data_IF_511350614471
#
_entry.id   IF_511350614471
#
_cell.length_a   1.000
_cell.length_b   1.000
_cell.length_c   1.000
_cell.angle_alpha   90.00
_cell.angle_beta   90.00
_cell.angle_gamma   90.00
#
_symmetry.space_group_name_H-M   'P 1'
#
loop_
_entity.id
_entity.type
_entity.pdbx_description
1 polymer ?
#
# COMPACT_ATOMS: atom_id res chain seq x y z
N UNK A 1 -6.22 8.47 -6.95
CA UNK A 1 -5.21 7.99 -8.01
C UNK A 1 -5.97 6.62 -9.06
N UNK A 2 -6.47 5.61 -8.89
CA UNK A 2 -7.05 5.16 -9.81
C UNK A 2 -7.91 5.50 -10.73
N UNK A 3 -8.39 6.86 -10.74
CA UNK A 3 -9.44 7.66 -12.07
C UNK A 3 -8.22 8.05 -12.74
N UNK A 4 -7.24 8.66 -12.29
CA UNK A 4 -6.12 9.17 -12.68
C UNK A 4 -5.71 8.25 -14.15
N UNK A 5 -5.45 6.93 -13.33
CA UNK A 5 -4.48 6.14 -13.90
C UNK A 5 -5.79 5.44 -15.15
N UNK A 6 -6.80 5.58 -15.08
CA UNK A 6 -7.70 4.87 -15.87
C UNK A 6 -8.03 6.08 -17.30
N UNK A 7 -7.97 7.67 -16.67
CA UNK A 7 -7.78 8.69 -17.52
C UNK A 7 -6.91 8.52 -18.42
N UNK A 8 -5.34 8.25 -17.79
CA UNK A 8 -4.23 8.43 -18.82
C UNK A 8 -4.24 7.03 -19.39
N UNK A 9 -4.38 5.63 -19.23
CA UNK A 9 -4.48 4.83 -20.10
C UNK A 9 -5.22 4.79 -21.44
N UNK A 10 -6.51 5.81 -20.99
CA UNK A 10 -7.80 5.78 -21.85
C UNK A 10 -7.14 6.65 -23.20
N UNK A 11 -6.73 8.05 -22.48
CA UNK A 11 -6.04 8.72 -23.52
C UNK A 11 -4.62 8.18 -24.43
N UNK A 12 -4.23 7.14 -23.74
CA UNK A 12 -2.70 6.50 -24.20
C UNK A 12 -3.49 5.37 -25.45
N UNK A 13 -4.24 4.82 -24.85
CA UNK A 13 -5.04 3.70 -25.67
C UNK A 13 -5.50 3.97 -26.80
N UNK A 14 -6.53 5.38 -26.85
CA UNK A 14 -7.14 6.19 -27.74
C UNK A 14 -5.63 6.96 -28.82
N UNK A 15 -4.97 7.42 -28.20
CA UNK A 15 -4.14 8.36 -29.85
C UNK A 15 -3.38 7.02 -30.11
N UNK A 16 -3.79 5.59 -29.60
CA UNK A 16 -2.60 5.03 -30.19
C UNK A 16 -0.85 4.49 -29.48
N UNK A 17 -0.77 5.48 -28.60
CA UNK A 17 0.48 5.49 -27.95
C UNK A 17 0.65 4.29 -27.22
N UNK A 18 -0.28 3.30 -26.53
CA UNK A 18 -0.53 2.18 -25.72
C UNK A 18 -1.17 1.07 -27.23
N UNK A 19 -0.97 0.07 -27.13
CA UNK A 19 -1.53 -1.15 -27.59
C UNK A 19 -2.16 -1.91 -26.22
N UNK A 20 -0.97 -2.29 -25.26
CA UNK A 20 -1.28 -3.08 -24.08
C UNK A 20 -0.96 -2.08 -22.62
N UNK A 21 -2.04 -1.79 -21.76
CA UNK A 21 -1.64 -1.80 -20.11
C UNK A 21 -1.85 -2.63 -19.60
N UNK A 22 -0.58 -2.13 -18.40
CA UNK A 22 -0.76 -3.50 -17.44
C UNK A 22 -0.72 -2.39 -16.28
N UNK A 23 -2.10 -2.72 -15.40
CA UNK A 23 -2.18 -1.92 -14.06
C UNK A 23 -1.46 -3.21 -12.92
N UNK A 24 -0.56 -3.15 -11.94
CA UNK A 24 -0.45 -3.46 -11.13
C UNK A 24 -0.82 -2.80 -9.65
N UNK A 25 -1.32 -3.93 -8.96
CA UNK A 25 -1.41 -3.61 -7.58
C UNK A 25 -1.18 -4.44 -6.34
N UNK A 26 -0.93 -3.81 -5.00
CA UNK A 26 -0.55 -4.95 -3.92
C UNK A 26 -1.39 -6.20 -3.70
N UNK A 27 -2.30 -5.98 -3.63
CA UNK A 27 -3.64 -6.95 -3.36
C UNK A 27 -4.39 -7.27 -4.19
N UNK A 28 -5.09 -8.97 -3.66
CA UNK A 28 -6.32 -8.69 -4.51
C UNK A 28 -7.06 -8.16 -4.43
N UNK A 29 -7.26 -7.53 -3.19
CA UNK A 29 -8.76 -6.95 -3.02
C UNK A 29 -8.51 -5.66 -3.99
N UNK A 30 -7.51 -5.16 -4.06
CA UNK A 30 -7.44 -4.11 -4.85
C UNK A 30 -7.39 -4.23 -6.19
N UNK A 31 -6.93 -4.99 -6.89
CA UNK A 31 -7.31 -5.87 -8.03
C UNK A 31 -8.88 -5.81 -8.44
N UNK A 32 -9.32 -6.36 -7.86
CA UNK A 32 -11.21 -6.42 -7.90
C UNK A 32 -11.60 -5.07 -7.97
N UNK A 33 -11.28 -3.88 -6.86
CA UNK A 33 -11.62 -3.01 -7.23
C UNK A 33 -10.99 -2.16 -8.57
N UNK A 34 -9.67 -2.45 -8.46
CA UNK A 34 -9.24 -1.62 -9.91
C UNK A 34 -10.27 -2.18 -11.57
N UNK A 35 -10.02 -3.88 -11.66
CA UNK A 35 -11.03 -4.62 -12.49
C UNK A 35 -12.52 -3.27 -12.53
N UNK A 36 -13.57 -3.47 -11.34
CA UNK A 36 -14.34 -2.61 -11.60
C UNK A 36 -14.47 -1.37 -11.77
N UNK A 37 -13.39 -0.43 -11.40
CA UNK A 37 -13.12 1.11 -11.77
C UNK A 37 -12.54 1.11 -13.32
N UNK A 38 -12.08 -0.40 -13.83
CA UNK A 38 -11.32 -0.47 -15.30
C UNK A 38 -12.64 -0.26 -16.41
N UNK A 39 -14.00 -1.39 -15.57
CA UNK A 39 -15.07 -1.69 -15.93
C UNK A 39 -16.14 -0.33 -16.16
N UNK A 40 -16.46 0.29 -15.16
CA UNK A 40 -17.10 1.30 -15.33
C UNK A 40 -16.82 2.55 -16.04
N UNK A 41 -15.11 2.56 -16.00
CA UNK A 41 -14.71 4.37 -16.48
C UNK A 41 -14.12 3.76 -18.13
N UNK A 42 -13.79 2.41 -18.56
CA UNK A 42 -13.54 2.05 -19.66
C UNK A 42 -13.80 1.47 -20.27
N UNK A 43 -15.77 1.03 -20.02
CA UNK A 43 -15.88 -0.55 -20.59
C UNK A 43 -15.69 -1.19 -22.03
N UNK A 44 -15.19 -0.41 -22.89
CA UNK A 44 -15.11 -0.30 -24.43
C UNK A 44 -13.51 -1.17 -24.34
N UNK A 45 -12.69 -1.01 -23.89
CA UNK A 45 -11.76 -1.74 -23.95
C UNK A 45 -11.79 -3.37 -23.21
N UNK A 46 -11.07 -4.17 -23.64
CA UNK A 46 -11.15 -5.70 -23.23
C UNK A 46 -10.18 -5.76 -22.26
N UNK A 47 -10.63 -6.34 -20.95
CA UNK A 47 -10.15 -6.64 -19.96
C UNK A 47 -9.39 -8.16 -19.57
N UNK A 48 -8.31 -8.04 -19.32
CA UNK A 48 -7.83 -9.45 -18.78
C UNK A 48 -7.50 -9.45 -17.18
N UNK A 49 -7.77 -10.06 -16.13
CA UNK A 49 -7.61 -9.88 -14.93
C UNK A 49 -5.94 -11.45 -14.84
N UNK A 50 -5.22 -10.91 -14.88
CA UNK A 50 -3.87 -11.71 -14.48
C UNK A 50 -4.07 -12.65 -13.00
N UNK A 51 -3.85 -14.04 -13.05
CA UNK A 51 -3.92 -14.75 -11.93
C UNK A 51 -5.35 -15.36 -11.80
N UNK A 52 -6.23 -15.13 -12.39
CA UNK A 52 -7.58 -15.95 -12.48
C UNK A 52 -7.70 -17.16 -13.22
N UNK A 53 -6.81 -17.39 -14.04
CA UNK A 53 -6.38 -18.21 -15.08
C UNK A 53 -5.22 -18.88 -15.74
N UNK A 54 -5.10 -19.66 -15.65
CA UNK A 54 -3.61 -20.08 -16.24
C UNK A 54 -3.01 -19.44 -17.69
N UNK A 55 -4.01 -18.86 -17.87
CA UNK A 55 -3.84 -18.28 -19.33
C UNK A 55 -3.78 -16.73 -19.32
N UNK A 56 -3.01 -16.11 -20.26
CA UNK A 56 -3.03 -14.70 -20.45
C UNK A 56 -3.93 -14.27 -21.89
N UNK A 57 -4.97 -13.58 -21.51
CA UNK A 57 -5.58 -13.65 -23.19
C UNK A 57 -4.65 -12.46 -24.01
N UNK A 58 -4.84 -12.55 -25.06
CA UNK A 58 -3.71 -11.90 -25.77
C UNK A 58 -4.74 -11.09 -26.63
N UNK A 59 -5.93 -10.80 -26.42
CA UNK A 59 -6.84 -10.00 -27.46
C UNK A 59 -6.89 -8.67 -26.24
N UNK A 60 -6.63 -9.25 -25.07
CA UNK A 60 -6.92 -7.75 -24.22
C UNK A 60 -6.52 -6.34 -24.46
N UNK A 61 -6.90 -5.44 -24.12
CA UNK A 61 -5.81 -4.26 -24.06
C UNK A 61 -5.39 -3.70 -22.58
N UNK A 62 -6.23 -4.21 -21.57
CA UNK A 62 -5.92 -3.66 -20.28
C UNK A 62 -5.78 -5.08 -19.79
N UNK A 63 -4.66 -4.95 -18.82
CA UNK A 63 -4.54 -6.50 -18.17
C UNK A 63 -4.20 -6.17 -16.38
N UNK A 64 -4.58 -6.39 -15.37
CA UNK A 64 -5.02 -6.01 -14.00
C UNK A 64 -4.37 -7.16 -13.53
N UNK A 65 -3.53 -7.60 -12.47
CA UNK A 65 -2.44 -8.08 -12.10
C UNK A 65 -2.04 -7.75 -10.69
N UNK A 66 -1.94 -8.73 -9.76
CA UNK A 66 -0.93 -7.77 -8.33
C UNK A 66 0.59 -8.38 -8.57
N UNK A 67 1.11 -7.94 -7.64
CA UNK A 67 2.72 -8.15 -8.31
C UNK A 67 3.15 -9.33 -8.11
N UNK A 68 2.64 -10.19 -7.28
CA UNK A 68 3.05 -11.80 -6.98
C UNK A 68 2.77 -12.47 -8.22
N UNK A 69 1.61 -12.24 -8.21
CA UNK A 69 0.59 -12.87 -9.40
C UNK A 69 1.68 -12.51 -11.09
N UNK A 70 1.78 -11.50 -10.88
CA UNK A 70 2.73 -11.01 -12.57
C UNK A 70 4.18 -11.85 -12.25
N UNK A 71 4.62 -11.78 -10.89
CA UNK A 71 5.87 -12.21 -11.10
C UNK A 71 6.02 -13.83 -11.21
N UNK A 72 5.14 -14.38 -11.10
CA UNK A 72 5.17 -16.11 -11.79
C UNK A 72 4.75 -16.09 -12.74
N UNK A 73 4.81 -15.23 -14.03
CA UNK A 73 4.11 -15.13 -15.07
C UNK A 73 5.02 -14.08 -16.16
N UNK A 74 5.61 -13.31 -15.95
CA UNK A 74 6.37 -12.16 -16.76
C UNK A 74 7.29 -12.24 -17.70
N UNK A 75 8.30 -13.65 -16.89
CA UNK A 75 8.76 -14.22 -18.35
C UNK A 75 8.40 -14.99 -19.42
N UNK A 76 7.00 -15.66 -19.01
CA UNK A 76 6.09 -16.56 -20.40
C UNK A 76 5.37 -15.42 -21.36
N UNK A 77 6.10 -13.93 -21.01
CA UNK A 77 5.47 -13.14 -21.94
C UNK A 77 6.79 -11.97 -22.75
N UNK A 78 6.38 -11.72 -23.99
CA UNK A 78 7.18 -11.00 -24.74
C UNK A 78 7.85 -9.49 -24.20
N UNK A 79 8.74 -9.13 -24.25
CA UNK A 79 9.60 -7.79 -23.71
C UNK A 79 8.77 -6.74 -23.61
N UNK A 80 8.08 -6.48 -25.29
CA UNK A 80 7.53 -5.75 -25.74
C UNK A 80 6.18 -6.06 -25.96
N UNK A 81 5.96 -6.92 -24.51
CA UNK A 81 3.97 -7.48 -24.63
C UNK A 81 3.38 -6.70 -24.32
N UNK A 82 4.01 -5.41 -22.99
CA UNK A 82 3.44 -4.47 -22.42
C UNK A 82 3.56 -2.82 -23.09
N UNK A 83 3.12 -2.08 -23.40
CA UNK A 83 3.51 -0.58 -23.94
C UNK A 83 3.63 0.38 -22.84
N UNK A 84 3.06 -0.01 -21.81
CA UNK A 84 2.49 0.74 -20.52
C UNK A 84 2.68 -0.12 -19.43
N UNK A 85 3.09 0.35 -18.26
CA UNK A 85 3.09 -0.45 -16.67
C UNK A 85 2.49 1.26 -15.90
N UNK A 86 1.23 0.48 -15.05
CA UNK A 86 0.96 1.56 -13.86
C UNK A 86 1.23 0.69 -12.78
N UNK A 87 1.86 1.25 -11.82
CA UNK A 87 2.09 0.91 -10.39
C UNK A 87 1.26 1.23 -9.38
N UNK A 88 0.17 0.76 -8.97
CA UNK A 88 -0.63 1.60 -7.86
C UNK A 88 0.16 1.22 -6.50
N UNK A 89 0.44 1.73 -5.47
CA UNK A 89 1.28 1.79 -4.41
C UNK A 89 2.72 1.23 -4.17
N UNK A 90 3.20 1.82 -5.18
CA UNK A 90 4.17 1.56 -6.29
C UNK A 90 5.80 2.07 -4.85
N UNK A 91 5.28 2.93 -3.43
CA UNK A 91 6.60 2.62 -2.31
C UNK A 91 6.45 1.29 -1.74
N UNK A 92 5.84 0.49 -1.36
CA UNK A 92 5.44 -0.72 -0.72
C UNK A 92 5.98 -1.82 -1.76
N UNK A 93 5.62 -1.91 -3.14
CA UNK A 93 6.02 -3.23 -3.66
C UNK A 93 7.53 -3.44 -4.27
N UNK A 94 8.25 -2.19 -4.81
CA UNK A 94 8.61 -2.18 -5.75
C UNK A 94 10.52 -2.78 -5.13
N UNK A 95 10.85 -3.18 -3.85
CA UNK A 95 11.99 -3.24 -3.53
C UNK A 95 12.82 -4.58 -3.90
N UNK A 96 13.20 -4.34 -4.27
CA UNK A 96 14.09 -5.70 -4.88
C UNK A 96 13.61 -7.30 -5.50
N UNK A 97 12.97 -7.52 -4.67
CA UNK A 97 11.66 -8.59 -5.40
C UNK A 97 11.10 -7.96 -6.26
N UNK A 98 10.70 -7.05 -6.89
CA UNK A 98 9.92 -6.91 -8.08
C UNK A 98 10.55 -6.14 -9.14
N UNK A 99 11.64 -5.60 -8.93
CA UNK A 99 12.40 -4.53 -9.96
C UNK A 99 12.90 -5.58 -11.29
N UNK A 100 12.95 -6.84 -11.21
CA UNK A 100 13.06 -7.77 -12.48
C UNK A 100 12.17 -7.73 -13.21
N UNK A 101 10.79 -7.32 -12.45
CA UNK A 101 9.61 -6.99 -13.32
C UNK A 101 9.56 -5.66 -14.92
N UNK A 102 10.44 -4.71 -13.78
CA UNK A 102 10.40 -3.68 -14.20
C UNK A 102 11.19 -3.67 -15.46
N UNK A 103 12.70 -3.94 -15.13
CA UNK A 103 13.45 -3.93 -16.30
C UNK A 103 13.26 -5.16 -17.35
N UNK A 104 12.55 -6.14 -17.07
CA UNK A 104 11.84 -6.82 -18.04
C UNK A 104 11.45 -6.10 -19.34
N UNK A 105 10.56 -5.66 -18.42
CA UNK A 105 9.51 -4.85 -20.17
C UNK A 105 10.07 -3.40 -20.60
N UNK A 106 9.54 -3.70 -22.12
CA UNK A 106 10.35 -2.62 -22.81
C UNK A 106 9.22 -1.70 -22.50
N UNK A 107 8.98 -0.89 -21.23
CA UNK A 107 7.50 -0.39 -21.62
C UNK A 107 7.68 1.04 -20.74
N UNK A 108 7.28 1.99 -21.33
CA UNK A 108 6.77 2.94 -20.63
C UNK A 108 6.02 2.91 -19.27
N UNK A 109 6.42 3.03 -17.96
CA UNK A 109 6.32 3.00 -16.52
C UNK A 109 6.00 4.18 -15.82
N UNK A 110 4.98 4.02 -15.06
CA UNK A 110 4.56 5.18 -14.28
C UNK A 110 3.94 4.68 -12.92
N UNK A 111 4.65 5.07 -11.42
CA UNK A 111 4.72 5.17 -10.20
C UNK A 111 3.49 5.80 -9.63
N UNK A 112 2.28 5.61 -8.54
CA UNK A 112 1.47 6.22 -8.26
C UNK A 112 1.71 5.46 -6.62
N UNK A 113 1.71 6.85 -6.21
CA UNK A 113 2.25 6.91 -4.45
C UNK A 113 1.61 7.55 -3.75
N UNK A 114 1.18 7.60 -2.28
CA UNK A 114 0.73 8.40 -1.37
C UNK A 114 2.21 8.63 -0.84
N UNK A 115 3.09 7.87 -0.68
CA UNK A 115 3.93 7.88 0.32
C UNK A 115 5.06 7.95 -0.45
N UNK A 116 5.99 8.62 -1.08
CA UNK A 116 6.91 8.35 -1.96
C UNK A 116 8.02 8.60 -0.75
N UNK A 117 8.96 7.09 -1.10
CA UNK A 117 9.97 6.47 0.05
C UNK A 117 11.60 7.02 -0.57
N UNK A 118 11.74 7.87 -0.10
CA UNK A 118 13.58 8.91 -0.17
C UNK A 118 14.63 7.97 0.08
N UNK A 119 14.69 6.55 0.83
CA UNK A 119 15.52 6.05 1.34
C UNK A 119 16.76 5.44 0.70
N UNK A 120 17.99 5.78 0.69
CA UNK A 120 19.01 5.24 -0.42
C UNK A 120 18.71 3.83 -0.70
N UNK A 121 18.26 2.83 0.38
CA UNK A 121 18.40 1.60 -0.35
C UNK A 121 17.02 1.13 -0.62
N UNK A 122 15.67 2.04 -0.96
CA UNK A 122 14.54 1.49 -1.34
C UNK A 122 14.27 2.94 -2.02
N UNK A 123 14.73 3.82 -2.77
CA UNK A 123 14.22 4.97 -3.53
C UNK A 123 13.20 4.87 -4.50
N UNK A 124 12.19 5.32 -4.31
CA UNK A 124 10.67 4.68 -5.34
C UNK A 124 11.14 5.91 -6.63
N UNK A 125 12.05 6.84 -6.63
CA UNK A 125 12.11 7.56 -7.41
C UNK A 125 13.59 6.85 -8.47
N UNK A 126 14.21 6.26 -8.05
CA UNK A 126 15.12 5.15 -9.12
C UNK A 126 14.60 4.36 -9.78
N UNK A 127 13.39 4.03 -9.41
CA UNK A 127 12.57 3.17 -9.96
C UNK A 127 11.83 3.63 -11.61
N UNK A 128 11.39 4.76 -11.24
CA UNK A 128 10.88 5.28 -12.18
C UNK A 128 11.83 6.34 -12.81
N UNK A 129 12.94 6.16 -12.93
CA UNK A 129 14.04 7.00 -13.60
C UNK A 129 13.74 8.69 -13.43
N UNK A 130 13.17 8.97 -11.79
CA UNK A 130 13.02 10.33 -11.98
C UNK A 130 14.08 10.91 -11.71
N UNK A 131 15.02 11.48 -12.71
CA UNK A 131 16.02 12.53 -12.15
C UNK A 131 16.40 13.30 -11.37
N UNK A 132 15.14 13.15 -10.24
CA UNK A 132 15.46 14.09 -8.99
C UNK A 132 14.70 13.27 -8.07
N UNK A 133 14.66 13.67 -6.87
CA UNK A 133 13.91 13.33 -5.59
C UNK A 133 12.70 13.49 -5.54
N UNK A 134 11.89 14.32 -6.69
CA UNK A 134 10.71 14.73 -6.61
C UNK A 134 9.95 14.16 -7.75
N UNK A 135 8.47 13.90 -7.37
CA UNK A 135 7.74 13.57 -8.36
C UNK A 135 7.53 14.39 -9.57
N UNK A 136 7.03 13.70 -10.41
CA UNK A 136 6.94 14.16 -12.15
C UNK A 136 5.38 15.41 -11.84
N UNK A 137 4.30 14.60 -11.21
CA UNK A 137 3.69 15.42 -10.84
C UNK A 137 3.34 14.96 -9.44
N UNK A 138 2.74 16.32 -8.53
CA UNK A 138 2.62 15.89 -6.77
C UNK A 138 1.64 16.73 -6.99
N UNK A 139 -0.15 16.27 -6.05
CA UNK A 139 -0.92 16.86 -5.66
C UNK A 139 -1.56 16.54 -4.23
N UNK A 140 -0.47 17.53 -3.33
CA UNK A 140 -0.64 17.34 -2.16
C UNK A 140 -1.89 17.46 -1.37
N UNK A 141 -1.55 17.16 0.71
CA UNK A 141 -3.36 17.28 1.36
C UNK A 141 -3.57 18.20 1.24
N UNK A 142 -2.42 19.82 1.27
CA UNK A 142 -2.64 20.92 1.75
C UNK A 142 -3.30 21.81 0.38
N UNK A 143 -2.88 20.97 -0.77
CA UNK A 143 -3.37 21.59 -1.86
C UNK A 143 -5.05 20.99 -2.44
N UNK A 144 -5.20 19.69 -1.48
CA UNK A 144 -6.55 19.13 -2.35
C UNK A 144 -7.56 19.31 -1.35
N UNK A 145 -7.25 20.12 0.23
CA UNK A 145 -8.00 20.64 1.31
C UNK A 145 -8.48 21.87 1.02
N UNK A 146 -7.55 22.54 0.06
CA UNK A 146 -7.49 24.06 -0.11
C UNK A 146 -8.12 24.36 -1.69
N UNK A 147 -8.52 23.31 -2.57
CA UNK A 147 -9.26 23.53 -3.60
C UNK A 147 -10.37 23.90 -3.40
N UNK A 148 -10.71 25.02 -4.77
CA UNK A 148 -11.86 25.12 -4.83
C UNK A 148 -12.60 24.44 -5.83
N UNK A 149 -13.83 23.70 -5.45
CA UNK A 149 -14.18 23.54 -4.63
C UNK A 149 -13.36 22.11 -4.27
N UNK A 150 -13.31 22.06 -2.11
CA UNK A 150 -12.26 21.17 -1.96
C UNK A 150 -12.52 20.02 -2.31
N UNK A 151 -11.41 19.03 -2.77
CA UNK A 151 -11.69 17.28 -2.74
C UNK A 151 -11.29 16.96 -1.33
N UNK A 152 -10.63 17.17 -0.15
CA UNK A 152 -10.53 16.49 0.57
C UNK A 152 -10.87 17.17 1.90
N UNK A 153 -11.56 17.41 2.83
CA UNK A 153 -12.34 17.38 4.48
C UNK A 153 -10.76 17.80 5.40
N UNK A 154 -10.81 18.58 5.63
CA UNK A 154 -9.59 19.22 6.64
C UNK A 154 -9.96 18.09 8.11
N UNK A 155 -8.51 17.56 8.29
CA UNK A 155 -8.44 16.81 9.34
C UNK A 155 -8.32 17.41 10.84
N UNK A 156 -8.85 16.34 12.05
CA UNK A 156 -8.31 16.97 13.43
C UNK A 156 -7.41 15.82 13.59
N UNK A 157 -6.85 15.99 14.22
CA UNK A 157 -5.73 14.82 15.46
C UNK A 157 -6.54 15.30 16.67
N UNK A 158 -6.97 13.54 17.33
CA UNK A 158 -7.31 13.31 18.58
C UNK A 158 -6.15 12.61 19.04
N UNK A 159 -4.94 12.80 20.09
CA UNK A 159 -3.91 12.19 20.55
C UNK A 159 -5.04 11.54 21.79
N UNK A 160 -4.98 10.03 21.12
CA UNK A 160 -5.57 9.18 22.06
C UNK A 160 -4.76 8.16 23.20
N UNK A 161 -3.34 8.52 23.06
CA UNK A 161 -2.70 8.10 24.01
C UNK A 161 -3.09 7.79 25.39
N UNK A 162 -2.76 6.62 25.87
CA UNK A 162 -3.04 6.50 27.46
C UNK A 162 -1.96 6.52 28.13
N UNK A 163 -2.02 7.49 29.46
CA UNK A 163 -0.44 7.18 30.36
C UNK A 163 0.26 5.81 30.43
N UNK A 164 -0.26 4.43 30.03
CA UNK A 164 0.00 3.18 29.35
C UNK A 164 1.01 3.24 28.50
N UNK A 165 1.13 3.46 27.38
CA UNK A 165 1.41 3.76 25.97
C UNK A 165 2.81 4.66 26.03
N UNK A 166 2.32 6.02 26.96
CA UNK A 166 3.39 6.88 27.29
C UNK A 166 4.75 6.37 28.07
N UNK A 167 4.17 6.10 29.54
CA UNK A 167 5.27 5.35 30.47
C UNK A 167 5.17 4.02 30.58
N UNK A 168 4.48 3.13 29.55
CA UNK A 168 4.94 1.63 30.03
C UNK A 168 4.04 1.49 30.80
N UNK A 169 4.28 0.16 31.04
CA UNK A 169 3.22 -0.49 32.07
C UNK A 169 3.99 -1.34 33.16
N UNK A 170 4.50 -1.01 34.39
CA UNK A 170 5.03 -1.33 35.68
C UNK A 170 4.62 -2.30 36.05
N UNK A 171 5.11 -3.47 36.68
CA UNK A 171 4.65 -4.09 37.51
C UNK A 171 3.39 -4.10 38.73
N UNK A 172 3.43 -2.87 39.06
CA UNK A 172 2.98 -2.31 40.40
C UNK A 172 0.99 -1.82 39.24
N UNK A 173 1.29 -1.82 38.69
CA UNK A 173 -0.34 -0.94 37.54
C UNK A 173 -1.00 -2.60 36.81
N UNK A 174 -0.03 -3.49 37.44
CA UNK A 174 -0.98 -5.16 37.02
C UNK A 174 -2.04 -5.25 38.06
N UNK A 175 -3.18 -5.87 36.85
CA UNK A 175 -3.98 -6.70 38.29
C UNK A 175 -3.36 -7.96 39.03
N UNK A 176 -3.81 -8.46 39.94
CA UNK A 176 -3.26 -9.31 40.63
C UNK A 176 -3.29 -10.84 39.51
N UNK A 177 -4.29 -10.93 38.86
CA UNK A 177 -3.72 -12.23 37.89
C UNK A 177 -3.41 -12.21 37.05
N UNK A 178 -2.81 -10.55 36.41
CA UNK A 178 -1.51 -10.46 35.65
C UNK A 178 -0.12 -10.36 36.44
N UNK A 179 0.24 -10.13 37.30
CA UNK A 179 0.83 -10.03 38.05
C UNK A 179 1.26 -11.83 38.13
N UNK A 180 0.43 -12.98 38.87
CA UNK A 180 0.68 -13.92 39.06
C UNK A 180 1.46 -14.73 37.43
N UNK A 181 0.23 -14.02 36.26
CA UNK A 181 0.93 -14.68 35.09
C UNK A 181 2.31 -14.47 34.92
N UNK A 182 2.90 -13.08 35.23
CA UNK A 182 4.01 -12.42 34.79
C UNK A 182 5.18 -13.17 35.89
N UNK A 183 4.97 -13.76 36.98
CA UNK A 183 5.33 -14.31 38.37
C UNK A 183 5.88 -15.80 37.79
N UNK A 184 4.51 -16.48 37.27
CA UNK A 184 5.14 -17.67 36.68
C UNK A 184 5.96 -17.51 35.52
N UNK A 185 5.84 -17.11 34.88
CA UNK A 185 6.57 -17.13 33.30
C UNK A 185 7.66 -15.86 33.31
N UNK A 186 7.82 -15.42 34.43
CA UNK A 186 9.57 -14.92 34.55
C UNK A 186 10.53 -14.97 35.76
N UNK A 187 9.78 -15.58 36.48
CA UNK A 187 9.61 -15.80 38.65
C UNK A 187 9.46 -14.01 39.15
N UNK A 188 9.40 -14.36 40.21
CA UNK A 188 8.74 -13.66 41.48
C UNK A 188 9.59 -12.06 40.96
N UNK A 189 11.12 -12.05 41.12
CA UNK A 189 12.20 -11.31 41.20
C UNK A 189 12.47 -10.64 40.35
N UNK A 190 12.33 -11.10 38.80
CA UNK A 190 12.36 -10.65 37.25
C UNK A 190 11.20 -10.00 36.94
N UNK A 191 9.43 -10.22 37.32
CA UNK A 191 8.59 -9.60 37.28
C UNK A 191 8.85 -9.24 38.01
N UNK A 192 9.00 -8.14 39.21
CA UNK A 192 8.25 -7.19 39.88
C UNK A 192 10.07 -5.58 39.38
N UNK A 193 10.79 -6.30 38.41
CA UNK A 193 11.59 -5.11 37.70
C UNK A 193 11.49 -5.19 36.48
N UNK A 194 10.38 -6.12 35.84
CA UNK A 194 9.53 -5.77 34.47
C UNK A 194 8.98 -4.59 34.38
N UNK A 195 9.56 -3.83 33.32
CA UNK A 195 8.98 -2.51 32.90
C UNK A 195 8.36 -2.85 31.40
N UNK A 196 6.55 -3.03 30.80
CA UNK A 196 6.35 -3.70 29.90
C UNK A 196 6.52 -1.67 28.69
N UNK A 197 7.31 -1.75 27.92
CA UNK A 197 7.51 -0.53 26.94
C UNK A 197 6.05 -0.32 26.52
N UNK A 198 5.43 0.85 26.50
CA UNK A 198 4.39 0.97 25.74
C UNK A 198 4.39 0.86 24.35
N UNK A 199 5.69 0.48 23.38
CA UNK A 199 5.35 -0.30 22.05
C UNK A 199 5.32 -1.43 21.88
N UNK A 200 5.42 -2.59 23.30
CA UNK A 200 4.95 -3.60 23.23
C UNK A 200 3.43 -3.58 23.42
N UNK A 201 2.94 -3.10 23.81
CA UNK A 201 1.26 -2.92 24.46
C UNK A 201 0.60 -3.19 23.20
N UNK A 202 -0.61 -3.94 23.41
CA UNK A 202 -0.90 -4.37 21.51
C UNK A 202 -0.41 -5.54 20.61
N UNK A 203 1.05 -5.67 21.30
CA UNK A 203 2.06 -6.55 20.35
C UNK A 203 2.06 -7.80 21.21
N UNK A 204 2.64 -7.72 22.32
CA UNK A 204 2.97 -8.75 23.57
C UNK A 204 1.98 -8.77 24.52
N UNK A 205 1.15 -7.68 24.90
CA UNK A 205 0.13 -7.51 25.97
C UNK A 205 -1.07 -6.94 25.42
N UNK A 206 -2.22 -7.40 25.68
CA UNK A 206 -3.26 -6.50 25.35
C UNK A 206 -3.75 -6.19 26.67
N UNK A 207 -4.29 -4.65 26.60
CA UNK A 207 -5.49 -3.94 27.51
C UNK A 207 -6.11 -3.96 27.14
N UNK A 208 -7.49 -4.68 28.01
CA UNK A 208 -8.41 -4.33 27.82
C UNK A 208 -9.16 -2.96 27.84
N UNK A 209 -8.39 -2.19 29.17
CA UNK A 209 -8.68 -1.20 29.62
C UNK A 209 -8.26 0.41 28.11
N UNK A 210 -7.16 0.20 27.51
CA UNK A 210 -6.49 0.69 26.42
C UNK A 210 -7.48 0.40 25.37
N UNK A 211 -8.20 -0.69 24.74
CA UNK A 211 -8.98 -1.19 23.83
C UNK A 211 -10.17 -0.46 24.39
N UNK A 212 -10.59 -0.36 24.83
CA UNK A 212 -11.79 0.23 25.59
C UNK A 212 -11.84 1.89 25.55
N UNK A 213 -10.75 2.42 25.99
CA UNK A 213 -11.17 3.98 25.77
C UNK A 213 -10.26 4.25 24.72
N UNK A 214 -9.92 3.69 23.51
CA UNK A 214 -9.62 3.71 22.14
C UNK A 214 -11.30 3.93 21.35
N UNK A 215 -11.99 2.40 22.11
CA UNK A 215 -13.27 2.21 21.52
C UNK A 215 -14.13 3.48 22.08
N UNK A 216 -14.08 4.15 23.05
CA UNK A 216 -15.24 4.97 23.57
C UNK A 216 -14.74 6.58 22.81
N UNK A 217 -13.73 6.54 22.60
CA UNK A 217 -13.26 7.78 21.77
C UNK A 217 -13.70 7.52 20.31
N UNK A 218 -13.61 6.82 19.67
CA UNK A 218 -13.93 6.06 18.21
C UNK A 218 -15.67 6.34 17.97
N UNK A 219 -16.35 6.70 19.16
CA UNK A 219 -17.80 6.66 18.77
C UNK A 219 -18.51 8.47 19.32
#
# INVERSE_FOLDING_TARGET
KTRVAIALAELLLRTGWAKRVLFLCDRKELRVQADEAFKQNLPSEPRCVIGETNKVDQTARVYIATYPGMMNRFAQLDVGFFDLIIADESHRSIYNKYRDLFDYFDALQIGLTATPVKFIARNTFDIFDCETTDPTFEFGLDAAINHEPPYLSPFRVRDLTTDFLRDGIHYNDLSDEQKRQLEDDLGEEEAKRTTIAGKDIGRKIFSEDTDRIILENLI
#
